data_IF_913350354251
#
_entry.id   IF_913350354251
#
_cell.length_a   1.000
_cell.length_b   1.000
_cell.length_c   1.000
_cell.angle_alpha   90.00
_cell.angle_beta   90.00
_cell.angle_gamma   90.00
#
_symmetry.space_group_name_H-M   'P 1'
#
loop_
_entity.id
_entity.type
_entity.pdbx_description
1 polymer ?
#
# COMPACT_ATOMS: atom_id res chain seq x y z
N UNK A 1 -22.07 -18.38 -19.03
CA UNK A 1 -21.76 -17.46 -19.20
C UNK A 1 -20.64 -17.30 -18.36
N UNK A 2 -19.02 -16.93 -18.76
CA UNK A 2 -18.58 -16.42 -18.04
C UNK A 2 -18.47 -15.16 -17.93
N UNK A 3 -18.56 -14.21 -16.62
CA UNK A 3 -18.62 -13.03 -15.87
C UNK A 3 -17.26 -12.74 -16.22
N UNK A 4 -16.67 -12.41 -16.80
CA UNK A 4 -15.64 -11.78 -16.73
C UNK A 4 -15.17 -10.37 -15.90
N UNK A 5 -14.89 -10.56 -14.65
CA UNK A 5 -14.70 -9.95 -13.54
C UNK A 5 -13.59 -8.90 -14.01
N UNK A 6 -14.15 -7.22 -13.89
CA UNK A 6 -12.77 -6.40 -14.34
C UNK A 6 -11.93 -7.03 -13.39
N UNK A 7 -10.75 -7.48 -13.53
CA UNK A 7 -9.48 -7.22 -12.85
C UNK A 7 -8.77 -5.58 -12.95
N UNK A 8 -9.52 -4.69 -12.52
CA UNK A 8 -8.85 -3.31 -12.35
C UNK A 8 -8.31 -3.53 -10.85
N UNK A 9 -7.00 -3.23 -11.34
CA UNK A 9 -5.98 -2.50 -10.56
C UNK A 9 -6.41 -1.41 -9.88
N UNK A 10 -6.79 -1.86 -8.93
CA UNK A 10 -7.81 -0.57 -8.35
C UNK A 10 -6.54 0.28 -7.26
N UNK A 11 -5.75 1.22 -7.83
CA UNK A 11 -4.48 2.15 -6.63
C UNK A 11 -5.47 3.05 -5.95
N UNK A 12 -4.91 3.32 -4.91
CA UNK A 12 -5.76 4.30 -4.34
C UNK A 12 -4.02 5.77 -3.75
N UNK A 13 -4.69 6.60 -3.97
CA UNK A 13 -3.18 7.93 -3.33
C UNK A 13 -4.19 8.98 -2.49
N UNK A 14 -3.38 9.15 -1.67
CA UNK A 14 -3.66 10.64 -0.81
C UNK A 14 -3.48 11.42 -1.64
N UNK A 15 -4.26 12.33 -2.00
CA UNK A 15 -4.01 13.66 -2.30
C UNK A 15 -4.02 15.09 -1.65
N UNK A 16 -4.79 14.65 -0.39
CA UNK A 16 -4.32 15.84 0.64
C UNK A 16 -3.63 15.00 2.21
N UNK A 17 -2.42 15.77 2.90
CA UNK A 17 -2.14 16.45 1.67
C UNK A 17 -1.34 15.68 1.07
N UNK A 18 -0.90 16.34 -0.19
CA UNK A 18 0.14 15.56 -1.23
C UNK A 18 1.34 14.80 -0.85
N UNK A 19 1.97 13.80 -1.13
CA UNK A 19 3.07 13.17 -1.05
C UNK A 19 3.62 13.92 -1.53
N UNK A 20 4.94 14.20 -1.13
CA UNK A 20 6.24 14.35 -1.43
C UNK A 20 6.94 12.93 -2.33
N UNK A 21 7.40 13.28 -3.66
CA UNK A 21 7.59 11.37 -4.27
C UNK A 21 9.13 11.54 -4.41
N UNK A 22 9.35 10.32 -4.95
CA UNK A 22 10.60 9.94 -5.08
C UNK A 22 10.83 9.66 -6.49
N UNK A 23 9.83 10.00 -7.38
CA UNK A 23 9.66 9.88 -9.00
C UNK A 23 8.96 10.72 -9.70
N UNK A 24 9.37 10.85 -10.33
CA UNK A 24 7.85 11.97 -10.93
C UNK A 24 6.95 11.12 -12.53
N UNK A 25 7.54 9.61 -12.43
CA UNK A 25 7.04 8.79 -13.29
C UNK A 25 5.13 8.60 -12.41
N UNK A 26 4.11 9.13 -13.38
CA UNK A 26 2.81 8.79 -12.45
C UNK A 26 2.10 7.63 -12.26
N UNK A 27 2.47 6.13 -12.90
CA UNK A 27 2.56 5.15 -13.35
C UNK A 27 3.12 4.67 -11.83
N UNK A 28 4.26 4.73 -11.81
CA UNK A 28 5.50 4.43 -10.51
C UNK A 28 4.60 5.15 -9.38
N UNK A 29 4.65 6.03 -9.06
CA UNK A 29 3.80 7.09 -7.88
C UNK A 29 2.20 6.02 -7.49
N UNK A 30 1.68 5.75 -8.46
CA UNK A 30 0.34 4.92 -7.66
C UNK A 30 0.62 3.55 -7.48
N UNK A 31 1.63 3.00 -8.31
CA UNK A 31 1.99 1.54 -7.62
C UNK A 31 1.42 1.44 -6.17
N UNK A 32 0.37 0.32 -5.95
CA UNK A 32 0.93 0.01 -4.59
C UNK A 32 2.77 -0.78 -3.90
N UNK A 33 2.80 -0.58 -2.83
CA UNK A 33 3.75 -1.50 -2.57
C UNK A 33 4.14 -2.45 -2.59
N UNK A 34 2.84 -3.77 -2.54
CA UNK A 34 3.40 -5.06 -3.25
C UNK A 34 1.96 -5.61 -4.05
N UNK A 35 2.04 -6.30 -5.10
CA UNK A 35 0.86 -7.54 -5.47
C UNK A 35 1.08 -8.73 -4.62
N UNK A 36 0.57 -8.80 -3.34
CA UNK A 36 0.65 -9.86 -2.15
C UNK A 36 0.40 -11.39 -3.02
N UNK A 37 -1.12 -10.98 -4.26
CA UNK A 37 -1.40 -12.22 -4.83
C UNK A 37 -0.57 -12.55 -5.96
N UNK A 38 0.35 -12.25 -6.29
CA UNK A 38 1.73 -12.17 -6.99
C UNK A 38 2.57 -13.33 -6.46
N UNK A 39 2.41 -13.09 -5.36
CA UNK A 39 3.77 -13.38 -4.56
C UNK A 39 3.11 -15.07 -3.56
N UNK A 40 2.11 -15.41 -3.54
CA UNK A 40 1.36 -16.71 -3.43
C UNK A 40 0.66 -16.15 -2.00
N UNK A 41 0.11 -14.69 -1.90
CA UNK A 41 -0.59 -14.80 -0.75
C UNK A 41 -2.13 -14.88 -1.06
N UNK A 42 -3.06 -15.40 -0.40
CA UNK A 42 -4.16 -15.59 -1.18
C UNK A 42 -4.88 -14.71 -1.07
N UNK A 43 -5.53 -13.84 -1.97
CA UNK A 43 -6.80 -13.34 -1.47
C UNK A 43 -7.77 -14.02 -1.23
N UNK A 44 -8.39 -13.26 0.21
CA UNK A 44 -10.13 -13.50 0.22
C UNK A 44 -10.59 -12.85 1.01
N UNK A 45 -12.18 -12.81 1.25
CA UNK A 45 -12.75 -11.60 1.96
C UNK A 45 -12.64 -11.65 3.66
N UNK A 46 -12.25 -12.67 3.97
CA UNK A 46 -11.82 -13.08 5.67
C UNK A 46 -10.38 -12.50 5.83
N UNK A 47 -10.02 -11.56 5.21
CA UNK A 47 -8.51 -11.78 6.08
C UNK A 47 -7.74 -11.75 7.18
N UNK A 48 -8.97 -11.39 7.91
CA UNK A 48 -7.99 -11.50 9.85
C UNK A 48 -8.28 -12.96 9.92
N UNK A 49 -9.20 -14.02 9.46
CA UNK A 49 -8.86 -15.46 9.44
C UNK A 49 -7.58 -16.07 8.95
N UNK A 50 -7.69 -16.04 8.05
CA UNK A 50 -6.38 -16.14 6.69
C UNK A 50 -5.00 -15.40 7.98
N UNK A 51 -5.31 -14.41 8.61
CA UNK A 51 -4.18 -14.00 9.13
C UNK A 51 -3.76 -14.81 10.86
N UNK A 52 -4.58 -15.10 10.94
CA UNK A 52 -4.69 -15.78 12.14
C UNK A 52 -4.22 -17.32 11.96
N UNK A 53 -4.92 -18.03 10.96
CA UNK A 53 -3.89 -19.53 10.44
C UNK A 53 -2.35 -19.26 10.45
N UNK A 54 -2.32 -17.98 9.81
CA UNK A 54 -0.63 -18.02 9.26
C UNK A 54 0.15 -17.38 10.44
N UNK A 55 -0.17 -17.56 11.57
CA UNK A 55 0.48 -17.54 12.85
C UNK A 55 0.71 -16.05 12.59
N UNK A 56 -0.03 -14.68 12.96
CA UNK A 56 -0.15 -13.19 12.75
C UNK A 56 -0.91 -12.65 13.68
N UNK A 57 -0.23 -12.87 14.98
CA UNK A 57 -1.32 -11.98 15.81
C UNK A 57 -2.19 -10.73 15.42
N UNK A 58 -1.50 -9.44 14.41
CA UNK A 58 -2.44 -8.86 14.53
C UNK A 58 -2.26 -8.37 12.77
N UNK A 59 -2.89 -7.11 12.32
CA UNK A 59 -2.58 -6.94 11.05
C UNK A 59 -1.43 -6.15 11.05
N UNK A 60 -0.41 -5.26 12.06
CA UNK A 60 0.73 -4.60 12.87
C UNK A 60 2.02 -6.03 12.29
N UNK A 61 1.39 -7.11 13.46
CA UNK A 61 2.25 -8.45 13.33
C UNK A 61 2.74 -8.78 11.65
N UNK A 62 2.01 -8.87 10.73
CA UNK A 62 2.16 -9.01 9.58
C UNK A 62 2.74 -8.05 9.15
N UNK A 63 2.53 -7.13 8.71
CA UNK A 63 3.66 -5.82 8.50
C UNK A 63 4.62 -5.82 8.65
N UNK A 64 4.88 -6.54 9.88
CA UNK A 64 6.03 -6.69 10.70
C UNK A 64 7.42 -7.80 10.09
N UNK A 65 6.58 -8.95 9.81
CA UNK A 65 6.85 -10.38 9.43
C UNK A 65 7.11 -10.67 8.51
N UNK A 66 5.93 -10.19 7.61
CA UNK A 66 5.09 -10.96 6.35
C UNK A 66 6.33 -10.72 5.46
N UNK A 67 7.04 -11.94 4.70
CA UNK A 67 7.98 -11.66 3.87
C UNK A 67 7.59 -11.71 2.46
N UNK A 68 7.25 -10.46 2.10
CA UNK A 68 6.86 -10.41 0.65
C UNK A 68 8.26 -9.00 0.04
N UNK A 69 8.43 -9.26 -1.35
CA UNK A 69 9.38 -8.19 -1.93
C UNK A 69 8.32 -7.26 -2.43
N UNK A 70 8.48 -6.03 -2.24
CA UNK A 70 8.36 -4.71 -2.66
C UNK A 70 8.61 -4.27 -3.84
N UNK A 71 7.65 -3.28 -4.30
CA UNK A 71 7.84 -3.07 -5.69
C UNK A 71 9.21 -2.43 -6.15
N UNK A 72 9.74 -2.55 -7.01
CA UNK A 72 11.38 -1.93 -7.63
C UNK A 72 10.94 0.01 -7.19
N UNK A 73 11.98 0.17 -6.21
CA UNK A 73 12.13 1.35 -6.24
C UNK A 73 11.05 1.94 -4.78
N UNK A 74 10.44 1.47 -4.74
CA UNK A 74 9.51 1.23 -3.12
C UNK A 74 10.40 1.43 -1.89
N UNK A 75 10.27 1.66 -0.70
CA UNK A 75 10.46 1.07 0.44
C UNK A 75 9.72 1.11 1.51
N UNK A 76 9.86 0.17 2.27
CA UNK A 76 8.98 -0.49 3.16
C UNK A 76 8.14 0.42 4.20
N UNK A 77 9.13 1.73 4.31
CA UNK A 77 8.79 2.43 5.41
C UNK A 77 7.53 3.60 5.01
N UNK A 78 7.87 3.87 3.32
CA UNK A 78 7.07 5.02 3.01
C UNK A 78 6.85 4.75 1.71
N UNK A 79 6.76 3.91 1.15
CA UNK A 79 6.34 3.31 -0.36
C UNK A 79 7.98 4.14 -1.62
N UNK A 80 6.70 4.72 -2.22
CA UNK A 80 7.73 5.56 -3.62
C UNK A 80 7.42 7.01 -2.75
N UNK A 81 7.23 7.94 -1.73
CA UNK A 81 7.15 8.85 -0.88
C UNK A 81 8.59 9.11 -0.34
N UNK A 82 9.15 10.14 -0.69
CA UNK A 82 10.20 10.30 0.19
C UNK A 82 10.29 11.03 1.84
N UNK A 83 10.42 10.34 2.98
CA UNK A 83 10.31 10.26 4.08
C UNK A 83 11.02 11.51 5.01
N UNK A 84 12.33 12.19 4.01
CA UNK A 84 13.12 13.58 3.84
C UNK A 84 12.53 14.84 3.50
N UNK A 85 11.16 14.16 3.14
CA UNK A 85 10.30 15.55 2.23
C UNK A 85 10.29 16.59 3.54
N UNK A 86 10.03 17.69 3.07
CA UNK A 86 9.30 18.90 3.55
C UNK A 86 7.97 18.65 4.64
N UNK A 87 8.29 18.51 5.54
CA UNK A 87 6.31 17.97 6.55
C UNK A 87 5.44 19.42 6.05
N UNK A 88 4.35 18.98 5.51
CA UNK A 88 3.29 19.54 5.30
C UNK A 88 2.75 20.38 6.66
N UNK A 89 2.40 21.43 6.03
CA UNK A 89 2.58 22.81 6.92
C UNK A 89 0.86 22.47 8.10
N UNK A 90 0.78 22.64 9.12
CA UNK A 90 -0.42 22.45 9.57
C UNK A 90 -1.62 23.22 9.16
N UNK A 91 -2.94 22.83 8.81
CA UNK A 91 -3.72 23.45 8.31
C UNK A 91 -4.08 24.86 8.71
N UNK A 92 -4.32 26.19 8.12
CA UNK A 92 -4.25 27.08 9.07
C UNK A 92 -6.42 27.41 9.44
N UNK A 93 -6.37 27.30 11.12
CA UNK A 93 -7.58 28.00 11.45
C UNK A 93 -8.44 26.99 11.60
N UNK A 94 -8.58 25.72 11.74
CA UNK A 94 -9.26 24.40 12.18
C UNK A 94 -9.79 23.50 11.03
N UNK A 95 -9.36 24.21 9.48
CA UNK A 95 -9.58 23.29 8.46
C UNK A 95 -9.48 21.84 8.98
N UNK A 96 -10.00 20.94 9.35
CA UNK A 96 -10.39 19.45 9.40
C UNK A 96 -10.95 19.28 8.47
#
# INVERSE_FOLDING_TARGET
>A
MALLAPMADAHQIVLLPEPQWTTNDKDTKYNPLAFLENQGFKTQEDFKSWRDENGYKSLRDFMDRAKYEVTSGADFSCGFTDPKGTPQPIPAGNAM
#
